data_IF_306511372784
#
_entry.id   IF_306511372784
#
_cell.length_a   1.000
_cell.length_b   1.000
_cell.length_c   1.000
_cell.angle_alpha   90.00
_cell.angle_beta   90.00
_cell.angle_gamma   90.00
#
_symmetry.space_group_name_H-M   'P 1'
#
loop_
_entity.id
_entity.type
_entity.pdbx_description
1 polymer ?
#
# COMPACT_ATOMS: atom_id res chain seq x y z
N UNK A 1 -3.50 -59.03 42.69
CA UNK A 1 -2.27 -58.30 41.80
C UNK A 1 -2.98 -58.22 40.57
N UNK A 2 -3.32 -57.39 40.02
CA UNK A 2 -2.96 -56.24 38.80
C UNK A 2 -3.96 -55.04 39.22
N UNK A 3 -3.31 -54.23 38.53
CA UNK A 3 -3.81 -52.38 39.16
C UNK A 3 -3.88 -52.09 37.95
N UNK A 4 -4.63 -50.94 38.07
CA UNK A 4 -6.00 -49.81 37.42
C UNK A 4 -4.85 -49.31 36.65
N UNK A 5 -4.91 -48.31 35.41
CA UNK A 5 -4.35 -47.84 34.93
C UNK A 5 -4.96 -46.65 33.36
N UNK A 6 -6.45 -46.02 33.66
CA UNK A 6 -6.86 -45.22 32.88
C UNK A 6 -5.85 -44.28 32.53
N UNK A 7 -5.38 -44.12 31.23
CA UNK A 7 -4.37 -43.07 30.31
C UNK A 7 -5.35 -42.44 29.77
N UNK A 8 -5.23 -40.85 30.16
CA UNK A 8 -5.75 -39.70 29.66
C UNK A 8 -5.50 -39.76 28.31
N UNK A 9 -6.35 -39.42 27.63
CA UNK A 9 -6.75 -38.40 26.18
C UNK A 9 -6.75 -37.15 26.26
N UNK A 10 -5.27 -36.45 26.47
CA UNK A 10 -4.67 -35.01 26.23
C UNK A 10 -4.81 -34.93 25.14
N UNK A 11 -6.32 -34.09 24.79
CA UNK A 11 -6.44 -32.87 23.78
C UNK A 11 -5.74 -31.75 23.57
N UNK A 12 -5.10 -31.32 22.60
CA UNK A 12 -4.37 -30.58 21.85
C UNK A 12 -5.61 -29.55 21.12
N UNK A 13 -6.30 -28.66 22.18
CA UNK A 13 -7.47 -27.76 21.18
C UNK A 13 -5.96 -26.50 21.15
N UNK A 14 -5.61 -26.58 19.51
CA UNK A 14 -4.78 -25.02 19.41
C UNK A 14 -6.37 -24.49 19.36
N UNK A 15 -6.32 -23.21 20.33
CA UNK A 15 -7.17 -22.09 19.59
C UNK A 15 -6.23 -20.95 19.16
N UNK A 16 -6.49 -21.17 17.62
CA UNK A 16 -5.64 -19.56 17.28
C UNK A 16 -6.48 -18.62 17.63
N UNK A 17 -6.24 -17.85 18.16
CA UNK A 17 -7.21 -16.62 18.73
C UNK A 17 -6.52 -16.08 17.59
N UNK A 18 -7.28 -15.74 16.96
CA UNK A 18 -7.57 -14.83 15.67
C UNK A 18 -7.65 -13.34 16.05
N UNK A 19 -6.30 -12.93 16.30
CA UNK A 19 -6.22 -11.45 16.84
C UNK A 19 -6.88 -10.58 15.76
N UNK A 20 -7.99 -10.20 15.22
CA UNK A 20 -8.31 -9.01 14.52
C UNK A 20 -8.19 -8.01 14.89
N UNK A 21 -7.50 -7.21 14.75
CA UNK A 21 -6.55 -5.96 15.12
C UNK A 21 -7.50 -5.10 14.13
N UNK A 22 -8.83 -4.54 14.26
CA UNK A 22 -9.81 -3.63 13.85
C UNK A 22 -8.91 -1.96 13.55
N UNK A 23 -8.18 -2.10 13.24
CA UNK A 23 -7.35 -1.18 13.24
C UNK A 23 -6.89 -0.03 11.91
N UNK A 24 -7.13 -0.90 10.95
CA UNK A 24 -7.32 -0.90 9.75
C UNK A 24 -8.25 0.40 8.89
N UNK A 25 -9.03 0.71 9.77
CA UNK A 25 -9.89 1.49 9.97
C UNK A 25 -9.90 3.10 9.64
N UNK A 26 -9.35 3.28 10.72
CA UNK A 26 -8.77 4.94 11.17
C UNK A 26 -7.77 5.14 10.23
N UNK A 27 -6.55 4.66 9.34
CA UNK A 27 -5.72 5.34 8.92
C UNK A 27 -6.21 5.12 7.04
N UNK A 28 -6.89 4.09 6.86
CA UNK A 28 -7.35 4.70 5.63
C UNK A 28 -7.96 5.65 5.46
N UNK A 29 -8.53 6.33 6.08
CA UNK A 29 -9.26 7.17 6.71
C UNK A 29 -8.07 8.72 5.82
N UNK A 30 -7.25 8.30 6.06
CA UNK A 30 -6.33 9.71 5.65
C UNK A 30 -5.67 9.58 4.30
N UNK A 31 -5.58 8.08 3.72
CA UNK A 31 -5.58 7.92 2.23
C UNK A 31 -6.50 7.96 1.19
N UNK A 32 -7.61 8.13 1.82
CA UNK A 32 -9.33 8.41 1.52
C UNK A 32 -9.19 9.42 0.61
N UNK A 33 -9.84 9.47 -0.41
CA UNK A 33 -9.91 11.06 -1.39
C UNK A 33 -9.37 10.58 -2.74
N UNK A 34 -9.08 11.80 -3.58
CA UNK A 34 -8.84 11.85 -4.77
C UNK A 34 -6.91 12.52 -4.86
N UNK A 35 -6.32 11.96 -5.45
CA UNK A 35 -4.45 12.34 -5.55
C UNK A 35 -4.63 12.53 -7.05
N UNK A 36 -3.86 13.98 -7.42
CA UNK A 36 -2.95 13.94 -8.68
C UNK A 36 -1.82 13.39 -8.42
N UNK A 37 -0.86 12.68 -9.04
CA UNK A 37 0.47 12.40 -9.92
C UNK A 37 1.06 13.74 -9.77
N UNK A 38 1.70 14.41 -8.98
CA UNK A 38 2.54 15.78 -10.07
C UNK A 38 3.75 15.56 -10.34
N UNK A 39 4.61 14.62 -9.35
CA UNK A 39 6.19 14.15 -10.09
C UNK A 39 6.58 12.77 -9.69
N UNK A 40 7.11 12.42 -10.88
CA UNK A 40 8.14 10.80 -10.94
C UNK A 40 9.12 11.24 -10.91
N UNK A 41 10.21 10.74 -9.11
CA UNK A 41 11.17 10.80 -9.60
C UNK A 41 12.68 9.67 -9.24
N UNK A 42 13.65 9.31 -9.51
CA UNK A 42 14.76 8.26 -9.07
C UNK A 42 14.94 6.93 -10.35
N UNK A 43 14.81 5.79 -9.79
CA UNK A 43 15.09 4.77 -11.27
C UNK A 43 16.60 5.18 -11.34
N UNK A 44 17.25 4.12 -11.85
CA UNK A 44 18.73 3.68 -12.52
C UNK A 44 18.81 5.11 -13.31
N UNK A 45 17.97 5.64 -13.92
CA UNK A 45 18.49 6.95 -15.31
C UNK A 45 18.23 8.30 -14.75
N UNK A 46 17.81 8.15 -13.27
CA UNK A 46 17.79 9.10 -12.99
C UNK A 46 16.33 10.27 -13.32
N UNK A 47 15.51 9.74 -13.50
CA UNK A 47 14.13 10.40 -13.94
C UNK A 47 14.02 11.28 -12.88
N UNK A 48 13.25 12.38 -13.29
CA UNK A 48 12.40 13.09 -12.71
C UNK A 48 11.39 14.37 -13.41
N UNK A 49 10.33 13.86 -13.83
CA UNK A 49 8.89 13.70 -14.56
C UNK A 49 8.04 14.37 -13.62
N UNK A 50 7.84 15.71 -14.15
CA UNK A 50 6.38 16.42 -13.67
C UNK A 50 5.28 16.10 -14.45
N UNK A 51 4.28 16.65 -13.95
CA UNK A 51 2.50 16.18 -14.37
C UNK A 51 1.63 17.49 -13.95
N UNK A 52 0.86 18.04 -14.78
CA UNK A 52 0.12 18.68 -14.48
C UNK A 52 -1.16 18.54 -13.45
N UNK A 53 -1.47 19.30 -12.39
CA UNK A 53 -2.20 18.69 -11.22
C UNK A 53 -3.67 18.11 -12.12
N UNK A 54 -4.53 17.31 -12.20
CA UNK A 54 -5.48 16.42 -12.71
C UNK A 54 -5.16 16.10 -14.13
N UNK A 55 -3.80 15.70 -14.33
CA UNK A 55 -3.29 14.75 -15.35
C UNK A 55 -3.54 13.45 -15.18
N UNK A 56 -3.19 12.94 -14.08
CA UNK A 56 -2.88 11.83 -13.64
C UNK A 56 -3.55 11.84 -12.03
N UNK A 57 -5.03 10.74 -12.28
CA UNK A 57 -5.53 11.08 -10.66
C UNK A 57 -5.73 10.10 -10.15
N UNK A 58 -5.57 9.72 -9.03
CA UNK A 58 -5.68 7.84 -8.27
C UNK A 58 -7.29 8.81 -7.22
N UNK A 59 -7.74 7.76 -7.20
CA UNK A 59 -8.98 7.72 -6.15
C UNK A 59 -9.06 6.59 -4.93
N UNK A 60 -8.30 6.88 -4.06
CA UNK A 60 -8.72 5.76 -3.05
C UNK A 60 -10.50 5.66 -2.40
N UNK A 61 -10.79 4.70 -2.59
CA UNK A 61 -12.30 4.37 -1.75
C UNK A 61 -12.29 3.74 -0.95
N UNK A 62 -12.11 4.54 0.59
CA UNK A 62 -11.78 3.90 1.99
C UNK A 62 -13.08 2.28 1.95
N UNK A 63 -13.98 2.72 1.43
CA UNK A 63 -15.11 1.86 1.54
C UNK A 63 -15.10 0.12 0.89
N UNK A 64 -14.65 0.36 -0.18
CA UNK A 64 -14.39 -1.15 -0.69
C UNK A 64 -13.25 -1.01 -1.28
N UNK A 65 -11.77 -0.50 -0.65
CA UNK A 65 -10.71 -1.18 -0.25
C UNK A 65 -10.24 -1.25 -1.95
N UNK A 66 -10.97 0.16 -2.79
CA UNK A 66 -10.79 -0.05 -4.00
C UNK A 66 -9.77 1.70 -4.64
N UNK A 67 -8.82 1.15 -5.42
CA UNK A 67 -8.09 2.30 -6.23
C UNK A 67 -8.65 2.56 -7.33
N UNK A 68 -9.02 3.74 -8.11
CA UNK A 68 -9.23 4.45 -9.41
C UNK A 68 -8.09 5.49 -9.94
N UNK A 69 -7.69 4.78 -10.94
CA UNK A 69 -6.46 5.39 -11.98
C UNK A 69 -7.10 6.04 -13.09
N UNK A 70 -7.21 7.14 -13.18
CA UNK A 70 -7.50 7.77 -14.30
C UNK A 70 -5.65 8.55 -15.32
N UNK A 71 -5.20 7.93 -15.41
CA UNK A 71 -3.75 8.68 -16.29
C UNK A 71 -4.18 9.04 -17.55
N UNK A 72 -4.73 10.60 -17.87
CA UNK A 72 -4.78 11.06 -18.93
C UNK A 72 -3.97 11.98 -19.21
N UNK A 73 -2.59 11.64 -18.78
CA UNK A 73 -1.38 12.42 -19.29
C UNK A 73 -1.03 12.04 -20.92
N UNK A 74 -0.97 13.78 -21.30
CA UNK A 74 -0.79 13.42 -22.99
C UNK A 74 1.11 13.21 -23.73
N UNK A 75 1.06 13.81 -22.43
CA UNK A 75 3.09 13.45 -22.59
C UNK A 75 3.44 11.89 -23.13
N UNK A 76 4.71 11.89 -23.77
CA UNK A 76 5.56 10.92 -24.15
C UNK A 76 6.12 10.27 -23.07
N UNK A 77 5.99 10.59 -21.83
CA UNK A 77 6.93 10.21 -20.26
C UNK A 77 6.31 8.26 -20.27
N UNK A 78 7.06 7.75 -20.37
CA UNK A 78 6.97 6.17 -20.16
C UNK A 78 7.02 6.00 -18.91
N UNK A 79 7.48 6.98 -17.95
CA UNK A 79 7.44 6.66 -16.15
C UNK A 79 6.45 7.46 -15.68
N UNK A 80 4.83 7.11 -15.51
CA UNK A 80 4.03 7.87 -15.27
C UNK A 80 2.65 7.58 -14.44
N UNK A 81 3.60 6.13 -13.51
CA UNK A 81 3.04 5.39 -12.34
C UNK A 81 2.05 4.40 -12.86
N UNK A 82 0.74 4.34 -12.12
CA UNK A 82 0.35 3.09 -12.75
C UNK A 82 -0.86 3.72 -13.89
N UNK A 83 -1.13 2.32 -14.71
CA UNK A 83 -1.97 2.21 -15.77
C UNK A 83 -3.23 3.11 -15.72
N UNK A 84 -4.10 4.05 -16.34
CA UNK A 84 -5.31 4.00 -16.39
C UNK A 84 -6.24 2.13 -15.91
N UNK A 85 -7.52 2.17 -14.46
CA UNK A 85 -7.72 1.21 -14.53
C UNK A 85 -8.09 1.18 -12.69
N UNK A 86 -8.66 0.30 -12.48
CA UNK A 86 -9.58 -0.05 -11.24
C UNK A 86 -8.65 -1.34 -10.91
N UNK A 87 -8.10 -0.97 -9.20
CA UNK A 87 -7.30 -1.75 -8.39
C UNK A 87 -8.27 -1.90 -7.50
N UNK A 88 -7.59 -3.27 -6.76
CA UNK A 88 -7.58 -3.43 -5.38
C UNK A 88 -6.50 -2.65 -4.42
N UNK A 89 -6.70 -2.09 -3.21
CA UNK A 89 -5.66 -1.76 -2.72
C UNK A 89 -5.69 -2.21 -1.17
N UNK A 90 -4.21 -2.49 -0.38
CA UNK A 90 -4.21 -2.36 1.22
C UNK A 90 -3.80 -1.67 1.90
N UNK A 91 -3.65 -1.35 2.91
CA UNK A 91 -2.07 -0.61 3.48
C UNK A 91 -1.67 -1.58 4.63
N UNK A 92 -0.39 -1.90 4.33
CA UNK A 92 0.42 -2.81 5.25
C UNK A 92 0.76 -1.32 6.53
N UNK A 93 0.83 -1.98 7.68
CA UNK A 93 1.74 -1.65 8.56
C UNK A 93 2.89 -2.25 9.39
N UNK A 94 4.12 -1.71 9.07
CA UNK A 94 5.12 -2.58 10.10
C UNK A 94 5.88 -1.29 10.86
N UNK A 95 5.81 -1.93 12.27
CA UNK A 95 5.97 -1.05 12.73
C UNK A 95 5.52 0.41 12.99
N UNK A 96 5.59 2.07 12.55
CA UNK A 96 5.29 3.25 12.64
C UNK A 96 5.34 3.53 10.81
N UNK A 97 5.54 2.23 9.93
CA UNK A 97 5.75 2.66 8.70
C UNK A 97 4.57 2.13 8.56
N UNK A 98 3.84 2.84 6.97
CA UNK A 98 3.02 1.91 6.30
C UNK A 98 3.18 1.88 5.10
N UNK A 99 2.74 0.80 4.19
CA UNK A 99 2.73 0.38 2.94
C UNK A 99 1.70 0.41 1.89
N UNK A 100 1.87 0.64 0.64
CA UNK A 100 0.70 0.81 0.20
C UNK A 100 0.73 -0.88 -0.58
N UNK A 101 -0.34 -1.71 -1.16
CA UNK A 101 -0.85 -2.51 -1.36
C UNK A 101 -1.35 -2.51 -2.67
N UNK A 102 -1.15 -2.45 -3.88
CA UNK A 102 -2.15 -2.97 -5.33
C UNK A 102 -2.15 -4.41 -5.54
N UNK A 103 -2.90 -4.53 -5.95
CA UNK A 103 -3.86 -5.87 -6.50
C UNK A 103 -2.99 -7.05 -5.66
N UNK A 104 -2.67 -6.95 -4.66
CA UNK A 104 -1.99 -8.27 -3.69
C UNK A 104 -0.34 -7.75 -3.87
N UNK A 105 -0.08 -6.83 -3.89
CA UNK A 105 1.15 -6.44 -4.40
C UNK A 105 1.97 -5.34 -4.08
N UNK A 106 2.61 -5.21 -2.52
CA UNK A 106 3.10 -4.33 -2.16
C UNK A 106 4.06 -3.51 -3.46
N UNK A 107 3.54 -2.39 -3.17
CA UNK A 107 4.22 -1.00 -4.22
C UNK A 107 4.95 -0.10 -3.53
N UNK A 108 5.10 -0.25 -1.99
CA UNK A 108 6.45 0.90 -1.52
C UNK A 108 5.90 1.56 -0.20
N UNK A 109 6.65 1.86 0.80
CA UNK A 109 6.34 2.80 1.97
C UNK A 109 5.54 4.22 1.47
N UNK A 110 4.05 4.41 2.06
CA UNK A 110 3.38 5.86 1.84
C UNK A 110 3.53 6.54 3.71
N UNK A 111 3.94 8.05 3.09
CA UNK A 111 4.30 9.05 4.11
C UNK A 111 3.18 9.96 3.53
N UNK A 112 2.00 10.36 4.36
CA UNK A 112 0.74 11.40 4.46
C UNK A 112 1.07 12.25 4.96
N UNK A 113 1.85 13.85 4.80
CA UNK A 113 1.71 14.58 5.33
C UNK A 113 0.35 15.80 4.77
N UNK A 114 -0.25 16.46 5.85
CA UNK A 114 -1.63 17.26 5.15
C UNK A 114 -2.09 17.02 3.84
N UNK A 115 -1.88 17.88 2.65
CA UNK A 115 -2.07 17.54 1.41
C UNK A 115 -0.84 16.62 0.08
N UNK A 116 -0.16 16.08 0.92
CA UNK A 116 1.00 15.65 0.29
C UNK A 116 1.07 14.21 0.44
N UNK A 117 0.99 13.58 -0.42
CA UNK A 117 1.14 11.62 -0.31
C UNK A 117 2.63 11.52 -1.03
N UNK A 118 3.52 10.85 -0.21
CA UNK A 118 4.54 10.38 -0.83
C UNK A 118 4.66 8.98 -1.43
N UNK A 119 4.83 8.22 -2.00
CA UNK A 119 4.96 7.07 -2.20
C UNK A 119 6.60 6.50 -2.59
N UNK A 120 7.38 5.83 -1.94
CA UNK A 120 8.79 5.42 -1.62
C UNK A 120 8.62 3.67 -2.30
N UNK A 121 8.69 3.47 -3.79
CA UNK A 121 9.05 2.23 -4.06
C UNK A 121 10.57 1.34 -3.65
N UNK A 122 11.76 2.36 -3.19
CA UNK A 122 13.13 1.96 -2.22
C UNK A 122 12.16 1.30 -1.49
N UNK A 123 11.31 1.80 -0.58
CA UNK A 123 11.20 1.02 1.45
C UNK A 123 9.66 -0.02 0.96
N UNK A 124 10.48 -1.09 1.48
CA UNK A 124 9.62 -2.02 1.70
C UNK A 124 9.71 -2.76 2.92
N UNK A 125 8.70 -3.34 2.75
CA UNK A 125 8.16 -4.97 4.54
C UNK A 125 9.89 -5.48 4.42
N UNK A 126 10.20 -5.84 3.74
CA UNK A 126 11.31 -6.48 3.32
C UNK A 126 12.88 -5.42 3.09
N UNK A 127 12.75 -4.73 3.12
CA UNK A 127 13.97 -3.53 3.50
C UNK A 127 14.06 -2.86 2.16
N UNK A 128 15.18 -2.41 1.50
CA UNK A 128 15.47 -0.92 1.03
C UNK A 128 15.83 -1.41 -0.37
N UNK A 129 15.53 -0.46 -1.49
CA UNK A 129 16.38 -1.09 -2.75
C UNK A 129 16.82 0.29 -3.01
N UNK A 130 17.34 0.75 -4.39
CA UNK A 130 17.83 1.87 -4.66
C UNK A 130 17.49 2.26 -6.10
N UNK A 131 16.69 1.64 -6.59
CA UNK A 131 16.60 1.85 -8.29
C UNK A 131 15.15 1.62 -8.64
N UNK A 132 13.99 2.05 -7.69
CA UNK A 132 12.72 2.49 -7.61
C UNK A 132 12.72 3.74 -7.73
N UNK A 133 11.29 4.00 -7.70
CA UNK A 133 10.88 5.81 -7.78
C UNK A 133 10.36 5.93 -6.41
N UNK A 134 10.29 7.40 -6.76
CA UNK A 134 9.30 8.05 -5.96
C UNK A 134 8.38 9.00 -6.45
N UNK A 135 7.14 8.72 -6.59
CA UNK A 135 6.31 9.79 -6.28
C UNK A 135 5.64 10.51 -5.35
N UNK A 136 5.30 11.87 -5.58
CA UNK A 136 4.26 12.74 -5.22
C UNK A 136 3.21 12.50 -5.73
N UNK A 137 2.21 12.61 -5.02
CA UNK A 137 0.91 13.06 -5.14
C UNK A 137 0.18 13.95 -4.33
N UNK A 138 -0.37 14.70 -4.94
CA UNK A 138 -1.10 16.07 -3.98
C UNK A 138 -2.77 15.95 -3.94
N UNK A 139 -3.60 15.90 -3.21
CA UNK A 139 -5.22 16.38 -3.21
C UNK A 139 -5.42 17.60 -2.96
#
# INVERSE_FOLDING_TARGET
>A
MKAYGLMLFLGLIFVFTGCSTDNAHEKNDKLGGTWSLINVSGGFAGIDEDFEKGAIVWKFDTKDGTLIVANNDGSNAIHNGLPTGTYTYSVLQEKDQFYLEVNDKEIGEIVIDKSQLVLDQNSTTMGNGADGFVMVLVR
#
